data_IF_095530442828
#
_entry.id   IF_095530442828
#
_cell.length_a   1.000
_cell.length_b   1.000
_cell.length_c   1.000
_cell.angle_alpha   90.00
_cell.angle_beta   90.00
_cell.angle_gamma   90.00
#
_symmetry.space_group_name_H-M   'P 1'
#
loop_
_entity.id
_entity.type
_entity.pdbx_description
1 polymer ?
#
# COMPACT_ATOMS: atom_id res chain seq x y z
N UNK A 1 66.35 2.30 51.15
CA UNK A 1 65.24 3.31 50.54
C UNK A 1 64.32 2.23 50.15
N UNK A 2 62.63 1.96 50.76
CA UNK A 2 61.60 1.32 50.12
C UNK A 2 61.07 2.33 49.10
N UNK A 3 60.81 2.13 47.61
CA UNK A 3 59.67 3.01 46.45
C UNK A 3 58.35 2.83 46.84
N UNK A 4 57.44 3.36 47.26
CA UNK A 4 56.47 2.85 47.17
C UNK A 4 55.72 3.69 45.73
N UNK A 5 55.26 2.40 45.13
CA UNK A 5 54.43 2.88 44.26
C UNK A 5 52.75 2.34 44.46
N UNK A 6 52.63 4.09 44.03
CA UNK A 6 50.89 4.27 44.28
C UNK A 6 50.23 3.76 42.69
N UNK A 7 49.58 2.57 42.95
CA UNK A 7 48.80 1.61 42.07
C UNK A 7 47.60 2.63 42.06
N UNK A 8 47.06 3.10 40.72
CA UNK A 8 45.38 3.98 40.59
C UNK A 8 44.78 2.78 40.30
N UNK A 9 43.83 2.09 41.40
CA UNK A 9 43.18 1.48 41.34
C UNK A 9 41.81 1.87 40.19
N UNK A 10 41.25 2.14 39.17
CA UNK A 10 40.23 2.79 37.84
C UNK A 10 39.02 1.68 38.56
N UNK A 11 38.35 2.38 39.46
CA UNK A 11 37.09 2.05 39.70
C UNK A 11 36.49 2.01 38.45
N UNK A 12 36.18 0.44 38.59
CA UNK A 12 35.19 -0.22 37.11
C UNK A 12 33.67 0.22 37.85
N UNK A 13 33.05 1.18 37.37
CA UNK A 13 31.62 1.78 37.90
C UNK A 13 31.12 0.96 36.90
N UNK A 14 30.48 -0.71 37.14
CA UNK A 14 29.48 -1.83 36.44
C UNK A 14 28.25 -1.09 37.04
N UNK A 15 27.40 -1.58 35.31
CA UNK A 15 25.93 -0.77 36.02
C UNK A 15 25.06 -1.82 37.00
N UNK A 16 24.41 -0.97 37.38
CA UNK A 16 23.54 -1.37 38.30
C UNK A 16 22.26 -2.23 37.69
N UNK A 17 21.70 -2.90 38.30
CA UNK A 17 20.67 -3.88 38.01
C UNK A 17 19.19 -2.79 38.52
N UNK A 18 19.12 -1.60 39.34
CA UNK A 18 17.97 -0.55 39.21
C UNK A 18 17.94 0.30 38.05
N UNK A 19 19.05 1.02 37.65
CA UNK A 19 19.31 1.17 36.16
C UNK A 19 18.66 0.71 35.20
N UNK A 20 19.33 -0.79 34.83
CA UNK A 20 18.19 -1.74 34.28
C UNK A 20 17.08 -1.65 33.91
N UNK A 21 16.45 -1.46 35.43
CA UNK A 21 14.66 -2.43 35.41
C UNK A 21 14.31 -0.71 35.25
N UNK A 22 15.08 0.41 36.06
CA UNK A 22 13.38 1.79 35.56
C UNK A 22 13.87 1.57 34.23
N UNK A 23 15.09 1.58 33.04
CA UNK A 23 15.11 1.58 32.15
C UNK A 23 13.95 0.89 30.46
N UNK A 24 14.34 -0.34 31.33
CA UNK A 24 13.12 -1.30 30.62
C UNK A 24 11.41 -1.03 31.07
N UNK A 25 11.56 -0.69 32.14
CA UNK A 25 9.83 -0.35 32.82
C UNK A 25 9.62 1.05 31.72
N UNK A 26 10.46 2.15 31.95
CA UNK A 26 10.52 3.13 30.94
C UNK A 26 10.01 2.95 29.18
N UNK A 27 10.96 2.00 28.42
CA UNK A 27 10.54 1.04 27.18
C UNK A 27 9.32 0.61 27.51
N UNK A 28 8.79 -0.27 28.44
CA UNK A 28 7.55 -0.61 28.27
C UNK A 28 6.24 0.15 28.58
N UNK A 29 6.68 1.36 28.70
CA UNK A 29 5.55 2.28 28.75
C UNK A 29 5.41 3.30 27.91
N UNK A 30 6.25 2.94 27.25
CA UNK A 30 6.26 4.15 25.62
C UNK A 30 5.90 3.12 24.69
N UNK A 31 6.57 1.34 24.51
CA UNK A 31 6.01 0.80 23.94
C UNK A 31 4.61 0.24 23.38
N UNK A 32 4.29 0.33 24.48
CA UNK A 32 2.75 0.19 25.36
C UNK A 32 1.37 1.53 23.88
N UNK A 33 2.06 2.50 24.28
CA UNK A 33 1.49 3.53 23.52
C UNK A 33 1.82 3.63 21.95
N UNK A 34 2.88 3.13 21.35
CA UNK A 34 3.93 3.35 20.63
C UNK A 34 3.22 2.39 19.27
N UNK A 35 2.96 0.77 19.54
CA UNK A 35 2.83 -0.02 19.03
C UNK A 35 1.31 0.26 18.41
N UNK A 36 0.48 0.41 19.12
CA UNK A 36 -1.15 -0.15 18.46
C UNK A 36 -0.81 1.50 17.49
N UNK A 37 -0.11 2.71 17.80
CA UNK A 37 -0.39 3.67 16.88
C UNK A 37 0.36 3.21 15.79
N UNK A 38 1.45 2.84 15.96
CA UNK A 38 2.54 2.15 14.23
C UNK A 38 1.14 1.34 13.74
N UNK A 39 0.91 0.28 14.39
CA UNK A 39 -0.15 -0.36 13.57
C UNK A 39 -0.64 0.05 12.71
N UNK A 40 -1.79 1.03 13.38
CA UNK A 40 -2.36 2.23 13.04
C UNK A 40 -2.02 3.01 11.51
N UNK A 41 -1.16 3.92 11.50
CA UNK A 41 -0.21 4.48 10.82
C UNK A 41 0.02 3.82 9.31
N UNK A 42 0.33 2.24 9.94
CA UNK A 42 0.77 1.55 9.21
C UNK A 42 -0.48 1.14 8.25
N UNK A 43 -1.67 0.77 8.75
CA UNK A 43 -2.32 0.14 8.05
C UNK A 43 -2.97 1.39 6.89
N UNK A 44 -3.07 2.97 7.37
CA UNK A 44 -3.17 3.88 7.12
C UNK A 44 -2.56 4.01 5.61
N UNK A 45 -0.84 4.04 5.79
CA UNK A 45 -0.74 4.01 4.90
C UNK A 45 -0.22 3.23 3.61
N UNK A 46 -0.82 1.51 3.98
CA UNK A 46 -0.85 0.60 2.64
C UNK A 46 -2.41 1.03 2.17
N UNK A 47 -3.24 1.91 2.68
CA UNK A 47 -4.45 2.12 2.33
C UNK A 47 -4.32 3.30 0.92
N UNK A 48 -3.47 4.17 1.94
CA UNK A 48 -2.64 5.50 0.85
C UNK A 48 -2.70 5.07 -0.64
N UNK A 49 -1.26 3.63 -0.17
CA UNK A 49 -0.70 3.09 -1.56
C UNK A 49 -1.39 2.54 -2.35
N UNK A 50 -2.67 2.02 -1.88
CA UNK A 50 -3.50 1.19 -3.01
C UNK A 50 -4.40 2.73 -3.83
N UNK A 51 -4.84 3.62 -3.27
CA UNK A 51 -5.83 5.01 -3.39
C UNK A 51 -4.68 5.27 -4.38
N UNK A 52 -3.76 5.78 -4.42
CA UNK A 52 -2.27 5.98 -5.11
C UNK A 52 -1.73 5.17 -6.69
N UNK A 53 -2.40 4.13 -6.18
CA UNK A 53 -2.69 2.89 -7.11
C UNK A 53 -3.66 3.18 -8.32
N UNK A 54 -4.70 3.39 -7.56
CA UNK A 54 -6.20 3.45 -7.90
C UNK A 54 -6.24 4.53 -9.37
N UNK A 55 -5.49 5.88 -8.80
CA UNK A 55 -5.37 7.28 -9.76
C UNK A 55 -4.75 7.07 -10.59
N UNK A 56 -2.97 5.89 -10.39
CA UNK A 56 -2.07 5.96 -11.53
C UNK A 56 -3.27 5.56 -12.45
N UNK A 57 -4.34 4.53 -12.44
CA UNK A 57 -5.31 3.50 -13.54
C UNK A 57 -6.01 4.75 -14.24
N UNK A 58 -6.56 5.32 -13.06
CA UNK A 58 -7.48 6.32 -13.58
C UNK A 58 -6.70 7.53 -14.84
N UNK A 59 -5.74 7.93 -14.34
CA UNK A 59 -5.04 8.80 -15.35
C UNK A 59 -4.05 7.72 -16.95
N UNK A 60 -4.14 7.00 -16.74
CA UNK A 60 -3.70 6.20 -17.39
C UNK A 60 -4.71 5.79 -18.18
N UNK A 61 -5.81 5.45 -18.14
CA UNK A 61 -7.12 4.95 -18.98
C UNK A 61 -7.26 6.16 -19.10
N UNK A 62 -7.76 7.49 -18.31
CA UNK A 62 -8.11 8.93 -19.38
C UNK A 62 -7.42 8.85 -20.13
N UNK A 63 -5.79 8.85 -20.40
CA UNK A 63 -5.18 9.35 -21.75
C UNK A 63 -5.51 8.10 -23.00
N UNK A 64 -5.55 6.58 -22.61
CA UNK A 64 -6.08 5.74 -23.50
C UNK A 64 -7.71 6.33 -23.96
N UNK A 65 -8.52 6.58 -23.33
CA UNK A 65 -10.17 7.24 -23.55
C UNK A 65 -9.47 8.57 -24.80
N UNK A 66 -8.55 9.27 -24.26
CA UNK A 66 -8.33 10.55 -25.33
C UNK A 66 -7.69 10.03 -26.56
N UNK A 67 -6.62 9.07 -26.25
CA UNK A 67 -6.46 8.46 -27.51
C UNK A 67 -6.97 7.46 -28.42
N UNK A 68 -8.30 7.50 -28.14
CA UNK A 68 -9.31 6.12 -28.28
C UNK A 68 -8.52 4.97 -28.71
N UNK A 69 -7.52 4.20 -28.19
CA UNK A 69 -6.97 3.24 -27.78
C UNK A 69 -7.59 2.09 -26.55
N UNK A 70 -8.70 2.58 -25.81
CA UNK A 70 -9.84 1.46 -25.76
C UNK A 70 -10.31 1.23 -26.36
N UNK A 71 -10.23 -0.64 -26.14
CA UNK A 71 -11.17 -1.37 -26.73
C UNK A 71 -12.63 -1.29 -25.98
N UNK A 72 -13.56 -1.11 -25.75
CA UNK A 72 -14.70 -0.96 -25.09
C UNK A 72 -15.91 -2.52 -25.62
N UNK A 73 -15.79 -3.68 -24.66
CA UNK A 73 -16.64 -4.53 -25.32
C UNK A 73 -18.26 -4.04 -25.76
N UNK A 74 -18.80 -5.42 -25.63
CA UNK A 74 -20.19 -5.34 -25.87
C UNK A 74 -20.90 -4.31 -24.97
N UNK A 75 -20.39 -3.87 -23.94
CA UNK A 75 -21.52 -2.60 -23.00
C UNK A 75 -20.42 -1.58 -22.92
N UNK A 76 -20.88 -0.46 -23.81
CA UNK A 76 -20.26 0.91 -23.81
C UNK A 76 -20.35 1.73 -22.43
N UNK A 77 -20.92 1.22 -21.93
CA UNK A 77 -21.07 1.33 -19.93
C UNK A 77 -19.98 0.67 -19.19
N UNK A 78 -19.56 -0.37 -19.83
CA UNK A 78 -18.58 -0.69 -19.15
C UNK A 78 -17.28 -1.43 -19.55
N UNK A 79 -16.09 0.12 -19.69
CA UNK A 79 -14.81 -0.23 -20.79
C UNK A 79 -14.77 -1.93 -20.18
N UNK A 80 -13.95 -1.85 -18.44
CA UNK A 80 -13.38 -3.47 -18.52
C UNK A 80 -13.00 -3.27 -16.99
N UNK A 81 -13.27 -4.36 -16.36
CA UNK A 81 -12.99 -4.60 -14.78
C UNK A 81 -11.42 -5.32 -14.28
N UNK A 82 -10.85 -4.65 -13.92
CA UNK A 82 -9.37 -4.88 -13.22
C UNK A 82 -9.74 -5.92 -12.31
N UNK A 83 -9.58 -7.37 -12.03
CA UNK A 83 -9.58 -8.31 -11.04
C UNK A 83 -7.98 -7.99 -10.57
N UNK A 84 -7.47 -8.31 -9.33
CA UNK A 84 -6.31 -8.54 -9.15
C UNK A 84 -6.08 -9.74 -8.32
N UNK A 85 -6.29 -10.90 -8.73
CA UNK A 85 -6.36 -12.64 -8.02
C UNK A 85 -5.00 -12.55 -7.64
N UNK A 86 -4.28 -12.14 -6.84
CA UNK A 86 -3.32 -12.22 -6.31
C UNK A 86 -1.75 -12.75 -7.69
N UNK A 87 -1.11 -11.66 -7.74
CA UNK A 87 -0.28 -10.78 -8.25
C UNK A 87 -0.21 -11.56 -10.05
N UNK A 88 -1.48 -11.78 -10.50
CA UNK A 88 -1.99 -11.35 -11.90
C UNK A 88 -3.39 -11.10 -11.96
N UNK A 89 -3.56 -10.21 -13.08
CA UNK A 89 -4.67 -9.51 -13.89
C UNK A 89 -5.10 -10.98 -14.61
N UNK A 90 -6.52 -11.26 -13.79
CA UNK A 90 -7.19 -12.81 -14.44
C UNK A 90 -8.24 -11.89 -15.15
N UNK A 91 -8.45 -11.66 -16.50
CA UNK A 91 -9.93 -11.20 -16.91
C UNK A 91 -9.49 -12.36 -18.35
N UNK A 92 -10.86 -13.38 -18.35
CA UNK A 92 -11.18 -14.15 -19.25
C UNK A 92 -11.33 -13.30 -20.84
N UNK A 93 -11.74 -12.35 -20.75
CA UNK A 93 -12.04 -11.81 -21.68
C UNK A 93 -11.05 -11.36 -22.71
N UNK A 94 -11.04 -11.27 -23.94
CA UNK A 94 -9.75 -11.04 -24.88
C UNK A 94 -9.26 -9.40 -25.17
N UNK A 95 -10.48 -8.74 -25.41
CA UNK A 95 -10.55 -7.25 -25.29
C UNK A 95 -9.78 -6.30 -24.22
N UNK A 96 -10.54 -7.16 -22.90
CA UNK A 96 -10.02 -6.68 -21.51
C UNK A 96 -8.30 -7.08 -21.76
N UNK A 97 -7.97 -8.12 -21.94
CA UNK A 97 -6.52 -8.35 -21.81
C UNK A 97 -5.57 -7.65 -23.01
N UNK A 98 -6.14 -7.23 -23.34
CA UNK A 98 -5.23 -6.37 -24.55
C UNK A 98 -5.26 -4.80 -23.70
N UNK A 99 -6.68 -4.46 -23.63
CA UNK A 99 -6.71 -3.05 -22.74
C UNK A 99 -5.86 -2.85 -21.21
N UNK A 100 -5.82 -4.04 -20.40
CA UNK A 100 -4.90 -4.74 -19.58
C UNK A 100 -3.20 -4.33 -20.12
N UNK A 101 -2.80 -4.93 -21.00
CA UNK A 101 -1.48 -5.25 -21.65
C UNK A 101 -1.06 -3.52 -22.08
N UNK A 102 -2.14 -2.76 -22.33
CA UNK A 102 -1.95 -1.27 -22.69
C UNK A 102 -1.91 -0.15 -21.49
N UNK A 103 -2.92 -0.75 -20.58
CA UNK A 103 -2.19 -0.09 -18.92
C UNK A 103 -1.38 0.18 -18.75
N UNK A 104 -0.78 -1.37 -18.46
CA UNK A 104 0.65 -1.61 -18.16
C UNK A 104 1.66 -1.02 -18.68
N UNK A 105 1.79 -0.34 -20.04
CA UNK A 105 2.77 0.43 -20.68
C UNK A 105 2.92 1.84 -20.41
N UNK A 106 1.04 2.19 -19.99
CA UNK A 106 1.46 3.81 -19.30
C UNK A 106 1.62 3.59 -18.33
N UNK A 107 1.53 2.57 -17.50
CA UNK A 107 1.77 2.63 -15.73
C UNK A 107 3.41 2.84 -15.84
N UNK A 108 4.24 2.35 -16.65
CA UNK A 108 5.53 1.71 -16.65
C UNK A 108 6.16 0.41 -15.59
N UNK A 109 4.98 0.19 -15.18
CA UNK A 109 5.26 -0.32 -13.47
C UNK A 109 4.46 -2.06 -13.65
N UNK A 110 4.98 -2.80 -13.61
CA UNK A 110 4.79 -4.03 -13.46
C UNK A 110 4.31 -4.49 -12.08
N UNK A 111 4.37 -3.64 -11.16
CA UNK A 111 3.65 -3.92 -9.50
C UNK A 111 2.84 -3.40 -9.44
N UNK A 112 1.19 -3.27 -9.97
CA UNK A 112 0.58 -2.87 -9.34
C UNK A 112 -0.01 -3.92 -8.17
N UNK A 113 -0.02 -3.49 -6.91
CA UNK A 113 -0.71 -4.38 -5.72
C UNK A 113 -0.90 -4.32 -4.96
N UNK A 114 -2.17 -4.64 -4.51
CA UNK A 114 -2.65 -4.07 -3.09
C UNK A 114 -1.76 -3.81 -2.05
N UNK A 115 -1.38 -2.95 -1.26
CA UNK A 115 -0.57 -2.82 0.21
C UNK A 115 -1.67 -3.01 1.18
N UNK A 116 -2.88 -3.03 1.12
CA UNK A 116 -3.61 -2.73 2.44
C UNK A 116 -4.02 -4.61 3.10
N UNK A 117 -3.56 -5.48 2.52
CA UNK A 117 -3.27 -6.63 2.52
C UNK A 117 -2.93 -7.88 1.67
N UNK A 118 -2.07 -8.73 2.45
CA UNK A 118 -1.54 -9.99 1.60
C UNK A 118 -1.89 -10.47 0.32
N UNK A 119 -3.26 -10.92 0.12
CA UNK A 119 -3.88 -11.19 -1.11
C UNK A 119 -5.31 -10.36 -1.22
N UNK A 120 -5.05 -8.93 -1.65
CA UNK A 120 -6.05 -8.09 -1.91
C UNK A 120 -6.28 -7.76 -3.14
N UNK A 121 -7.36 -7.53 -3.51
CA UNK A 121 -8.03 -7.34 -4.97
C UNK A 121 -8.60 -5.65 -5.34
N UNK A 122 -8.15 -5.33 -5.70
CA UNK A 122 -8.31 -3.86 -6.31
C UNK A 122 -9.59 -4.33 -7.47
N UNK A 123 -10.57 -3.70 -7.82
CA UNK A 123 -11.54 -4.00 -8.64
C UNK A 123 -11.24 -2.47 -9.39
N UNK A 124 -10.75 -2.11 -11.02
CA UNK A 124 -10.81 -0.80 -11.30
C UNK A 124 -12.03 -1.20 -12.45
N UNK A 125 -13.22 -0.73 -11.97
CA UNK A 125 -14.57 -0.61 -12.55
C UNK A 125 -14.13 0.56 -13.78
N UNK A 126 -13.97 0.43 -15.08
CA UNK A 126 -13.72 1.82 -15.74
C UNK A 126 -15.07 1.76 -16.69
N UNK A 127 -16.42 2.97 -15.66
CA UNK A 127 -17.20 2.83 -16.68
C UNK A 127 -17.09 4.21 -17.52
N UNK A 128 -17.71 4.23 -18.95
CA UNK A 128 -17.69 5.66 -19.70
C UNK A 128 -18.53 6.38 -19.30
N UNK A 129 -19.00 7.18 -18.40
CA UNK A 129 -19.77 8.32 -18.07
C UNK A 129 -19.94 9.37 -18.98
N UNK A 130 -20.52 9.28 -20.55
CA UNK A 130 -20.55 10.59 -20.73
C UNK A 130 -19.05 11.38 -21.30
N UNK A 131 -17.99 9.70 -21.83
CA UNK A 131 -16.66 9.74 -22.42
C UNK A 131 -15.76 10.14 -21.34
N UNK A 132 -16.07 10.19 -19.52
CA UNK A 132 -15.25 10.01 -18.67
C UNK A 132 -15.23 8.98 -17.46
N UNK A 133 -13.63 8.45 -17.73
CA UNK A 133 -13.53 6.86 -16.43
C UNK A 133 -14.36 7.32 -15.22
N UNK A 134 -14.55 6.49 -14.70
CA UNK A 134 -15.21 6.10 -13.80
C UNK A 134 -14.28 5.14 -13.13
N UNK A 135 -13.40 5.10 -12.08
CA UNK A 135 -12.87 4.28 -10.95
C UNK A 135 -12.96 4.25 -9.74
N UNK A 136 -13.97 3.03 -9.49
CA UNK A 136 -14.06 2.53 -7.81
C UNK A 136 -13.90 1.50 -6.98
N UNK A 137 -12.89 2.09 -6.22
CA UNK A 137 -12.21 0.99 -5.27
C UNK A 137 -12.72 0.48 -4.12
N UNK A 138 -12.50 -0.61 -3.81
CA UNK A 138 -13.12 -1.44 -2.59
C UNK A 138 -12.27 -1.61 -1.13
N UNK A 139 -12.51 -1.81 -0.31
CA UNK A 139 -11.62 -2.53 0.35
C UNK A 139 -12.31 -4.32 0.33
N UNK A 140 -11.23 -4.88 0.58
CA UNK A 140 -11.60 -6.25 0.56
C UNK A 140 -12.69 -6.77 1.71
N UNK A 141 -13.84 -7.62 1.80
CA UNK A 141 -14.12 -8.30 2.90
C UNK A 141 -15.45 -7.11 3.00
N UNK A 142 -15.98 -6.26 2.83
CA UNK A 142 -16.78 -4.86 2.36
C UNK A 142 -16.39 -4.18 0.96
N UNK A 143 -17.69 -4.84 0.38
CA UNK A 143 -17.86 -3.99 -0.99
C UNK A 143 -18.62 -2.74 -0.69
N UNK A 144 -19.24 -2.09 0.82
CA UNK A 144 -19.23 -0.84 0.68
C UNK A 144 -18.53 -0.14 1.04
N UNK A 145 -17.31 -0.75 1.49
CA UNK A 145 -16.48 0.44 1.98
C UNK A 145 -15.77 0.72 0.34
N UNK A 146 -15.86 1.32 -0.19
CA UNK A 146 -15.14 2.33 -1.26
C UNK A 146 -14.15 3.76 -1.00
N UNK A 147 -12.69 2.55 -1.63
CA UNK A 147 -11.82 3.34 -1.08
C UNK A 147 -11.21 4.94 -1.63
N UNK A 148 -11.91 4.88 -2.83
CA UNK A 148 -11.84 5.67 -4.14
C UNK A 148 -13.19 5.80 -4.97
N UNK A 149 -13.46 6.72 -5.49
CA UNK A 149 -13.30 7.81 -5.33
C UNK A 149 -13.48 8.38 -3.86
N UNK A 150 -13.23 9.11 -2.94
CA UNK A 150 -13.20 8.99 -1.45
C UNK A 150 -14.74 10.12 -1.61
N UNK A 151 -15.55 9.32 -0.84
CA UNK A 151 -16.75 9.69 -0.54
C UNK A 151 -17.08 10.79 0.45
#
# INVERSE_FOLDING_TARGET
MKKVSIRSERRKKGFTLIELIIVVAIIGILAAIAIPNFLAIQRKVRVQADVSSAKNIYDATATMIAENTLKTGDDPNKAFSINFPGRRFKDNNENNKDNLKMIYKYLKNDNIYPQSDENGYFNVYVNLNNGKPEIVVYLIGDKTKQLYPEI
#
